data_IF_493886792738
#
_entry.id   IF_493886792738
#
_cell.length_a   1.000
_cell.length_b   1.000
_cell.length_c   1.000
_cell.angle_alpha   90.00
_cell.angle_beta   90.00
_cell.angle_gamma   90.00
#
_symmetry.space_group_name_H-M   'P 1'
#
loop_
_entity.id
_entity.type
_entity.pdbx_description
1 polymer ?
#
# COMPACT_ATOMS: atom_id res chain seq x y z
N UNK A 1 -21.33 16.71 -7.99
CA UNK A 1 -19.93 17.46 -8.56
C UNK A 1 -20.43 18.75 -8.97
N UNK A 2 -19.77 19.63 -9.08
CA UNK A 2 -20.06 21.26 -8.77
C UNK A 2 -18.88 22.07 -9.78
N UNK A 3 -17.91 21.43 -10.35
CA UNK A 3 -17.08 22.11 -11.04
C UNK A 3 -16.26 20.92 -11.22
N UNK A 4 -15.09 21.17 -12.34
CA UNK A 4 -14.35 19.87 -13.19
C UNK A 4 -13.15 20.97 -12.98
N UNK A 5 -12.11 20.85 -12.51
CA UNK A 5 -10.53 20.53 -12.42
C UNK A 5 -9.59 21.03 -13.57
N UNK A 6 -9.22 21.65 -13.84
CA UNK A 6 -8.24 21.20 -15.40
C UNK A 6 -6.70 22.05 -14.13
N UNK A 7 -6.13 20.97 -15.32
CA UNK A 7 -4.53 21.50 -15.08
C UNK A 7 -3.99 22.73 -15.75
N UNK A 8 -2.89 23.44 -15.60
CA UNK A 8 -2.35 24.24 -15.94
C UNK A 8 -2.18 23.88 -17.91
N UNK A 9 -2.12 22.99 -18.24
CA UNK A 9 -2.41 22.53 -19.56
C UNK A 9 -3.81 21.92 -19.97
N UNK A 10 -4.92 22.86 -19.40
CA UNK A 10 -6.11 22.13 -20.12
C UNK A 10 -6.55 20.86 -19.60
N UNK A 11 -5.55 20.05 -18.74
CA UNK A 11 -6.00 18.70 -18.96
C UNK A 11 -6.94 18.36 -17.38
N UNK A 12 -8.62 17.74 -18.05
CA UNK A 12 -8.61 16.98 -16.67
C UNK A 12 -8.77 15.70 -16.39
N UNK A 13 -8.36 15.53 -15.00
CA UNK A 13 -7.83 14.36 -14.53
C UNK A 13 -9.21 12.97 -14.10
N UNK A 14 -10.04 14.37 -13.91
CA UNK A 14 -11.44 13.54 -13.60
C UNK A 14 -11.79 12.24 -14.52
N UNK A 15 -12.16 11.31 -14.50
CA UNK A 15 -13.35 10.64 -15.35
C UNK A 15 -14.67 11.10 -15.59
N UNK A 16 -15.08 10.85 -16.64
CA UNK A 16 -16.21 11.93 -16.91
C UNK A 16 -17.21 11.19 -16.24
N UNK A 17 -18.06 11.92 -15.94
CA UNK A 17 -19.86 11.45 -15.30
C UNK A 17 -20.66 11.59 -16.59
N UNK A 18 -21.11 10.00 -16.55
CA UNK A 18 -22.46 9.71 -17.63
C UNK A 18 -23.16 8.51 -16.67
N UNK A 19 -24.53 8.35 -17.20
CA UNK A 19 -25.25 7.36 -16.84
C UNK A 19 -24.62 5.84 -16.85
N UNK A 20 -23.82 5.56 -17.87
CA UNK A 20 -23.59 4.04 -18.09
C UNK A 20 -21.75 4.32 -17.30
N UNK A 21 -21.63 4.99 -16.56
CA UNK A 21 -20.33 5.15 -15.86
C UNK A 21 -20.46 4.97 -14.16
N UNK A 22 -20.46 3.80 -13.72
CA UNK A 22 -20.61 3.36 -12.25
C UNK A 22 -18.93 3.71 -11.86
N UNK A 23 -18.56 4.53 -11.22
CA UNK A 23 -16.97 4.62 -10.57
C UNK A 23 -16.91 3.94 -9.13
N UNK A 24 -18.21 3.15 -8.88
CA UNK A 24 -18.12 2.51 -7.48
C UNK A 24 -17.33 0.64 -8.73
N UNK A 25 -17.37 0.81 -9.38
CA UNK A 25 -17.02 -0.74 -10.09
C UNK A 25 -15.98 -0.11 -10.84
N UNK A 26 -15.56 0.89 -10.91
CA UNK A 26 -13.87 1.64 -11.74
C UNK A 26 -13.01 0.47 -11.16
N UNK A 27 -12.49 0.34 -10.05
CA UNK A 27 -11.30 0.03 -9.87
C UNK A 27 -11.54 -1.42 -10.33
N UNK A 28 -12.40 -2.09 -10.02
CA UNK A 28 -12.62 -3.53 -10.59
C UNK A 28 -12.56 -3.88 -11.91
N UNK A 29 -13.34 -3.06 -12.84
CA UNK A 29 -12.53 -2.98 -14.44
C UNK A 29 -11.41 -2.55 -14.64
N UNK A 30 -10.71 -1.60 -13.86
CA UNK A 30 -9.31 -1.47 -14.39
C UNK A 30 -8.50 -2.69 -14.20
N UNK A 31 -8.91 -3.72 -12.59
CA UNK A 31 -8.29 -4.92 -12.43
C UNK A 31 -8.40 -6.04 -13.46
N UNK A 32 -9.99 -6.25 -13.93
CA UNK A 32 -10.17 -7.45 -14.97
C UNK A 32 -9.75 -6.77 -16.38
N UNK A 33 -9.49 -5.42 -16.10
CA UNK A 33 -8.66 -5.38 -17.95
C UNK A 33 -7.16 -5.62 -17.87
N UNK A 34 -6.47 -5.57 -16.58
CA UNK A 34 -5.30 -5.90 -16.32
C UNK A 34 -4.23 -4.53 -16.35
N UNK A 35 -5.28 -3.57 -15.84
CA UNK A 35 -4.14 -2.18 -16.04
C UNK A 35 -3.83 -2.00 -14.79
N UNK A 36 -4.06 -2.52 -13.32
CA UNK A 36 -3.22 -2.63 -12.42
C UNK A 36 -1.99 -3.55 -12.09
N UNK A 37 -1.74 -4.67 -13.22
CA UNK A 37 -0.97 -5.54 -13.30
C UNK A 37 -0.12 -5.65 -14.01
N UNK A 38 -0.57 -4.73 -15.35
CA UNK A 38 0.55 -4.51 -16.44
C UNK A 38 0.35 -2.72 -17.37
N UNK A 39 1.76 -2.50 -17.48
CA UNK A 39 1.43 -1.06 -17.65
C UNK A 39 0.82 -0.90 -19.61
N UNK A 40 1.38 -1.56 -19.90
CA UNK A 40 0.77 -1.98 -21.28
C UNK A 40 -0.84 -2.16 -21.65
N UNK A 41 -1.68 -2.89 -20.78
CA UNK A 41 -2.91 -2.77 -20.99
C UNK A 41 -3.40 -1.56 -20.57
N UNK A 42 -2.53 -0.37 -19.93
CA UNK A 42 -3.20 1.10 -20.28
C UNK A 42 -3.44 1.87 -21.31
N UNK A 43 -4.42 1.71 -21.89
CA UNK A 43 -4.91 2.66 -23.32
C UNK A 43 -5.56 3.96 -23.16
N UNK A 44 -5.10 4.84 -23.38
CA UNK A 44 -5.59 5.69 -23.48
C UNK A 44 -6.28 6.47 -25.34
N UNK A 45 -7.31 7.08 -25.43
CA UNK A 45 -7.44 8.08 -26.98
C UNK A 45 -7.13 9.12 -27.24
N UNK A 46 -6.18 9.57 -28.14
CA UNK A 46 -5.64 10.30 -28.43
C UNK A 46 -6.24 11.59 -28.78
N UNK A 47 -7.58 11.59 -28.03
CA UNK A 47 -8.23 13.18 -27.99
C UNK A 47 -7.79 13.12 -26.70
N UNK A 48 -7.76 12.68 -25.86
CA UNK A 48 -6.94 13.01 -24.11
C UNK A 48 -5.39 13.35 -23.89
N UNK A 49 -5.06 13.25 -25.27
CA UNK A 49 -3.24 13.70 -25.06
C UNK A 49 -3.68 15.27 -25.31
N UNK A 50 -2.51 15.29 -24.36
CA UNK A 50 -2.44 16.87 -23.42
C UNK A 50 -0.81 16.89 -23.72
N UNK A 51 -0.04 18.02 -23.85
CA UNK A 51 1.57 18.14 -23.47
C UNK A 51 1.46 19.70 -22.36
N UNK A 52 2.52 19.01 -21.68
CA UNK A 52 2.43 19.79 -20.31
C UNK A 52 3.82 21.26 -20.92
N UNK A 53 3.28 22.38 -20.08
CA UNK A 53 3.48 23.62 -20.51
C UNK A 53 5.40 24.11 -20.84
N UNK A 54 5.81 23.26 -19.68
CA UNK A 54 7.13 23.80 -19.32
C UNK A 54 8.10 22.48 -20.07
N UNK A 55 8.00 21.11 -20.10
CA UNK A 55 8.76 20.58 -20.78
C UNK A 55 8.07 19.56 -21.94
N UNK A 56 6.92 19.78 -22.05
CA UNK A 56 6.33 19.46 -23.24
C UNK A 56 6.33 17.99 -23.92
N UNK A 57 5.53 17.31 -21.90
CA UNK A 57 5.66 15.94 -21.93
C UNK A 57 4.40 15.44 -22.78
N UNK A 58 4.26 14.42 -23.04
CA UNK A 58 2.86 13.90 -23.29
C UNK A 58 2.40 13.20 -22.09
N UNK A 59 0.69 13.73 -21.68
CA UNK A 59 0.28 13.44 -20.56
C UNK A 59 -1.02 12.87 -21.33
N UNK A 60 -2.10 12.26 -20.43
CA UNK A 60 -3.33 12.00 -21.14
C UNK A 60 -4.01 12.47 -19.81
N UNK A 61 -5.62 12.92 -20.00
CA UNK A 61 -6.89 13.24 -18.47
C UNK A 61 -7.92 12.10 -19.53
N UNK A 62 -8.98 12.60 -18.41
CA UNK A 62 -9.86 11.36 -18.29
C UNK A 62 -10.23 10.12 -17.37
N UNK A 63 -8.71 9.63 -16.66
CA UNK A 63 -9.06 8.21 -16.52
C UNK A 63 -7.88 8.62 -15.47
N UNK A 64 -7.39 9.45 -14.38
CA UNK A 64 -6.30 9.72 -13.60
C UNK A 64 -5.20 10.07 -14.27
N UNK A 65 -3.96 9.84 -13.32
CA UNK A 65 -2.73 10.04 -14.04
C UNK A 65 -1.99 9.08 -13.54
N UNK A 66 -1.24 9.13 -15.23
CA UNK A 66 -0.31 7.68 -15.53
C UNK A 66 0.89 7.79 -15.17
N UNK A 67 1.54 7.04 -13.79
CA UNK A 67 3.11 7.21 -13.65
C UNK A 67 3.58 6.89 -14.48
N UNK A 68 4.97 8.05 -14.64
CA UNK A 68 6.31 7.89 -15.31
C UNK A 68 6.74 6.44 -15.18
N UNK A 69 6.56 5.76 -13.72
CA UNK A 69 7.37 3.99 -13.49
C UNK A 69 5.93 3.50 -13.31
N UNK A 70 5.45 2.45 -13.64
CA UNK A 70 4.53 1.55 -13.32
C UNK A 70 4.93 0.70 -12.39
N UNK A 71 4.44 0.67 -11.53
CA UNK A 71 4.48 -0.36 -10.01
C UNK A 71 3.19 -1.67 -9.84
N UNK A 72 2.99 -2.65 -10.70
CA UNK A 72 2.32 -3.54 -10.65
C UNK A 72 1.91 -4.04 -9.10
N UNK A 73 0.38 -4.17 -8.82
CA UNK A 73 0.01 -4.69 -7.76
C UNK A 73 0.64 -5.78 -7.36
N UNK A 74 0.64 -6.19 -6.40
CA UNK A 74 1.40 -7.26 -5.70
C UNK A 74 0.06 -8.08 -5.67
N UNK A 75 -0.47 -9.22 -5.85
CA UNK A 75 -1.28 -10.20 -5.43
C UNK A 75 -0.65 -11.43 -5.20
N UNK A 76 0.12 -11.77 -4.50
CA UNK A 76 1.05 -12.85 -4.34
C UNK A 76 1.21 -13.33 -2.72
N UNK A 77 1.99 -11.90 -1.78
CA UNK A 77 2.06 -11.79 -0.70
C UNK A 77 0.71 -11.24 -0.24
N UNK A 78 -0.07 -10.60 -0.68
CA UNK A 78 -1.34 -10.24 -0.24
C UNK A 78 -2.56 -11.81 -0.35
N UNK A 79 -2.22 -12.36 0.06
CA UNK A 79 -3.20 -13.69 -0.12
C UNK A 79 -4.76 -13.24 0.37
N UNK A 80 -5.48 -13.79 0.10
CA UNK A 80 -7.28 -14.17 0.43
C UNK A 80 -7.00 -14.45 1.94
N UNK A 81 -6.31 -15.57 2.91
CA UNK A 81 -6.17 -15.61 4.02
C UNK A 81 -5.69 -14.08 4.88
N UNK A 82 -4.51 -12.93 4.49
CA UNK A 82 -4.36 -11.96 4.92
C UNK A 82 -5.40 -11.17 4.65
N UNK A 83 -6.39 -10.78 3.34
CA UNK A 83 -7.28 -10.02 3.32
C UNK A 83 -8.30 -10.41 4.25
N UNK A 84 -9.24 -11.35 4.59
CA UNK A 84 -9.88 -12.16 5.60
C UNK A 84 -9.58 -11.74 6.89
N UNK A 85 -8.11 -11.70 7.58
CA UNK A 85 -7.52 -11.79 8.72
C UNK A 85 -7.87 -9.65 8.77
N UNK A 86 -7.65 -8.96 7.61
CA UNK A 86 -7.86 -8.00 7.63
C UNK A 86 -8.56 -7.12 8.05
N UNK A 87 -10.07 -7.74 7.01
CA UNK A 87 -11.04 -7.25 6.56
C UNK A 87 -11.94 -7.90 7.78
N UNK A 88 -11.55 -8.67 8.79
CA UNK A 88 -12.22 -9.05 10.38
C UNK A 88 -11.38 -8.40 11.19
N UNK A 89 -10.48 -7.20 11.37
CA UNK A 89 -9.93 -6.57 12.36
C UNK A 89 -8.91 -7.69 13.41
N UNK A 90 -8.45 -9.15 12.68
CA UNK A 90 -7.87 -9.74 13.07
C UNK A 90 -6.26 -8.84 13.71
N UNK A 91 -5.88 -8.37 12.79
CA UNK A 91 -4.77 -7.86 12.89
C UNK A 91 -4.27 -7.19 14.00
N UNK A 92 -5.52 -5.92 13.64
CA UNK A 92 -5.82 -4.75 14.63
C UNK A 92 -6.11 -5.40 16.16
N UNK A 93 -6.50 -6.53 16.17
CA UNK A 93 -7.16 -6.65 17.56
C UNK A 93 -5.78 -7.42 18.62
N UNK A 94 -4.84 -8.16 17.03
CA UNK A 94 -3.80 -8.87 17.58
C UNK A 94 -3.33 -8.00 18.34
N UNK A 95 -2.76 -7.03 17.70
CA UNK A 95 -1.75 -5.93 18.02
C UNK A 95 -2.31 -5.14 19.52
N UNK A 96 -3.83 -4.73 19.47
CA UNK A 96 -4.23 -4.53 20.91
C UNK A 96 -4.07 -5.45 21.76
N UNK A 97 -4.36 -6.84 21.91
CA UNK A 97 -4.13 -7.83 22.64
C UNK A 97 -2.70 -7.82 23.02
N UNK A 98 -1.34 -8.05 22.61
CA UNK A 98 -0.02 -7.54 22.36
C UNK A 98 0.10 -6.31 23.16
N UNK A 99 -0.19 -5.09 22.72
CA UNK A 99 -0.10 -4.07 23.56
C UNK A 99 -0.43 -3.92 25.34
N UNK A 100 -1.74 -4.36 25.65
CA UNK A 100 -2.40 -4.32 26.57
C UNK A 100 -1.71 -5.50 27.15
N UNK A 101 -1.19 -6.58 27.02
CA UNK A 101 0.00 -7.33 27.78
C UNK A 101 1.18 -7.08 28.17
N UNK A 102 1.94 -6.51 26.86
CA UNK A 102 3.26 -6.44 27.13
C UNK A 102 3.85 -5.01 26.94
N UNK A 103 3.15 -3.72 26.85
CA UNK A 103 3.80 -2.93 26.71
C UNK A 103 4.60 -2.44 27.20
N UNK A 104 4.56 -2.33 29.25
CA UNK A 104 5.43 -2.05 30.11
C UNK A 104 6.76 -3.26 29.79
N UNK A 105 6.99 -4.23 29.17
CA UNK A 105 8.06 -5.02 29.21
C UNK A 105 8.94 -4.53 27.96
N UNK A 106 7.87 -4.30 26.88
CA UNK A 106 8.37 -3.64 25.57
C UNK A 106 9.36 -2.54 25.75
N UNK A 107 8.53 -1.50 26.39
CA UNK A 107 9.10 -0.06 27.33
C UNK A 107 10.72 -0.26 27.89
N UNK A 108 10.58 -1.30 28.30
CA UNK A 108 12.11 -1.47 28.92
C UNK A 108 12.79 -1.81 28.39
N UNK A 109 12.37 -2.80 27.77
CA UNK A 109 13.16 -3.49 26.54
C UNK A 109 14.18 -2.78 25.31
N UNK A 110 13.02 -2.45 25.09
CA UNK A 110 13.33 -1.42 23.81
C UNK A 110 13.32 0.18 24.06
N UNK A 111 14.16 0.87 24.54
CA UNK A 111 14.63 2.03 25.11
C UNK A 111 14.08 3.44 24.12
N UNK A 112 14.33 2.95 22.78
CA UNK A 112 13.80 3.67 21.74
C UNK A 112 13.92 2.58 20.60
N UNK A 113 13.20 3.51 19.10
CA UNK A 113 12.72 3.18 18.03
C UNK A 113 13.68 2.27 17.67
N UNK A 114 15.21 2.93 17.59
CA UNK A 114 15.95 2.37 16.68
C UNK A 114 16.59 0.75 17.23
N UNK A 115 16.58 0.56 18.85
CA UNK A 115 16.87 -0.62 18.94
C UNK A 115 16.24 -1.69 18.89
N UNK A 116 14.16 -1.13 19.14
CA UNK A 116 13.39 -2.03 18.97
C UNK A 116 13.46 -2.41 17.47
N UNK A 117 13.49 -1.09 16.61
CA UNK A 117 13.37 -1.45 14.85
C UNK A 117 14.49 -2.77 13.75
N UNK A 118 15.45 -2.98 14.94
CA UNK A 118 16.77 -4.02 14.64
C UNK A 118 16.84 -4.83 15.32
N UNK A 119 15.95 -5.03 16.57
CA UNK A 119 15.84 -6.49 17.90
C UNK A 119 14.70 -6.93 17.61
N UNK A 120 13.27 -5.84 17.47
CA UNK A 120 12.22 -6.75 17.71
C UNK A 120 11.90 -7.34 16.67
N UNK A 121 11.62 -8.65 16.81
CA UNK A 121 10.86 -10.04 16.16
C UNK A 121 9.53 -10.42 16.71
N UNK A 122 8.50 -10.37 15.86
CA UNK A 122 7.20 -11.24 16.16
C UNK A 122 7.67 -12.24 15.94
N UNK A 123 7.58 -12.75 17.37
CA UNK A 123 7.57 -13.76 17.90
C UNK A 123 6.15 -15.10 17.99
N UNK A 124 6.70 -16.55 18.13
CA UNK A 124 5.50 -17.36 18.05
C UNK A 124 4.69 -16.96 19.17
N UNK A 125 4.86 -16.43 20.36
CA UNK A 125 3.84 -15.65 20.99
C UNK A 125 2.77 -14.97 20.77
N UNK A 126 3.20 -14.17 20.02
CA UNK A 126 2.47 -12.89 19.43
C UNK A 126 1.61 -13.33 18.05
N UNK A 127 2.41 -14.57 17.36
CA UNK A 127 1.36 -15.76 16.83
C UNK A 127 0.66 -16.15 16.95
N UNK A 128 0.24 -16.71 18.22
CA UNK A 128 -0.40 -17.60 18.78
C UNK A 128 -1.31 -16.75 19.19
N UNK A 129 -1.51 -15.55 19.90
CA UNK A 129 -2.48 -14.17 19.57
C UNK A 129 -3.21 -14.01 18.29
N UNK A 130 -2.36 -14.13 17.39
CA UNK A 130 -3.09 -13.68 16.05
C UNK A 130 -3.72 -15.10 15.80
N UNK A 131 -3.77 -16.37 15.83
CA UNK A 131 -4.34 -17.44 15.60
C UNK A 131 -5.24 -17.29 16.73
N UNK A 132 -5.26 -16.80 17.94
CA UNK A 132 -6.65 -16.98 18.73
C UNK A 132 -7.43 -16.14 18.45
N UNK A 133 -7.05 -14.72 18.15
CA UNK A 133 -8.09 -13.52 17.17
C UNK A 133 -8.81 -14.06 16.10
N UNK A 134 -8.51 -15.05 15.25
CA UNK A 134 -8.68 -15.11 14.02
C UNK A 134 -9.40 -16.40 14.37
N UNK A 135 -9.72 -17.32 15.42
CA UNK A 135 -10.14 -18.70 15.47
C UNK A 135 -11.36 -17.36 15.62
N UNK A 136 -11.64 -16.97 16.63
CA UNK A 136 -12.92 -15.83 17.73
C UNK A 136 -13.38 -14.59 16.67
N UNK A 137 -12.68 -14.60 15.53
CA UNK A 137 -13.45 -13.72 14.09
C UNK A 137 -13.88 -15.13 13.39
N UNK A 138 -13.48 -16.19 13.24
CA UNK A 138 -13.96 -17.15 12.60
C UNK A 138 -13.23 -17.60 10.95
N UNK A 139 -11.94 -16.93 11.40
CA UNK A 139 -11.15 -17.11 10.09
C UNK A 139 -10.72 -18.54 10.04
N UNK A 140 -10.93 -18.97 8.68
CA UNK A 140 -10.62 -20.62 8.88
C UNK A 140 -9.23 -20.28 8.30
N UNK A 141 -8.52 -21.31 9.19
CA UNK A 141 -6.87 -21.38 8.51
C UNK A 141 -6.41 -22.28 7.67
N UNK A 142 -5.82 -21.45 6.70
CA UNK A 142 -5.15 -21.86 5.10
C UNK A 142 -3.85 -22.09 5.52
N UNK A 143 -2.99 -23.48 5.93
CA UNK A 143 -1.82 -23.39 6.28
C UNK A 143 -0.79 -22.89 4.65
N UNK A 144 -1.23 -22.82 3.36
CA UNK A 144 -0.08 -22.59 2.64
C UNK A 144 -0.07 -20.61 2.30
N UNK A 145 -1.54 -20.60 2.58
CA UNK A 145 -1.65 -19.00 2.67
C UNK A 145 -1.51 -18.92 3.27
N UNK A 146 -1.29 -19.00 4.62
CA UNK A 146 -0.65 -18.37 5.93
C UNK A 146 0.80 -18.28 5.96
N UNK A 147 1.41 -19.29 5.38
CA UNK A 147 3.18 -19.06 5.30
C UNK A 147 3.31 -18.20 3.77
N UNK A 148 2.21 -18.01 3.06
CA UNK A 148 2.56 -17.23 2.06
C UNK A 148 3.04 -15.95 2.42
N UNK A 149 1.40 -15.49 3.36
CA UNK A 149 1.58 -13.72 3.93
C UNK A 149 2.45 -13.96 5.09
N UNK A 150 2.88 -14.64 5.73
CA UNK A 150 3.22 -14.53 7.33
C UNK A 150 4.59 -13.42 7.41
N UNK A 151 5.21 -13.63 6.13
CA UNK A 151 6.27 -12.75 6.22
C UNK A 151 5.69 -10.75 6.24
N UNK A 152 4.53 -10.87 5.35
CA UNK A 152 3.52 -9.72 5.56
C UNK A 152 3.59 -8.95 6.70
N UNK A 153 2.24 -10.50 7.30
CA UNK A 153 1.78 -10.29 8.71
C UNK A 153 2.54 -9.79 9.76
N UNK A 154 4.03 -10.58 9.81
CA UNK A 154 4.54 -10.21 10.67
C UNK A 154 5.42 -8.81 11.07
N UNK A 155 5.67 -8.09 9.64
CA UNK A 155 6.21 -7.08 9.29
C UNK A 155 4.98 -5.76 10.04
N UNK A 156 3.40 -6.13 9.05
CA UNK A 156 2.55 -4.76 9.39
C UNK A 156 1.96 -4.97 11.39
N UNK A 157 2.45 -6.71 11.82
CA UNK A 157 2.27 -6.45 13.25
C UNK A 157 3.46 -5.76 13.95
N UNK A 158 4.57 -5.89 13.52
CA UNK A 158 5.69 -5.25 14.02
C UNK A 158 5.57 -3.66 13.85
N UNK A 159 5.00 -2.94 12.31
CA UNK A 159 4.96 -1.54 12.22
C UNK A 159 3.46 -1.02 13.93
N UNK A 160 2.17 -1.91 13.24
CA UNK A 160 1.48 -1.33 14.85
C UNK A 160 2.05 -1.52 15.81
N UNK A 161 2.35 -2.39 16.24
CA UNK A 161 3.58 -2.31 17.45
C UNK A 161 4.41 -1.34 17.92
N UNK A 162 4.84 -0.58 16.84
CA UNK A 162 5.78 0.45 16.89
C UNK A 162 4.85 1.62 16.89
N UNK A 163 3.89 1.61 16.37
CA UNK A 163 2.84 2.72 15.97
C UNK A 163 2.31 2.98 17.79
N UNK A 164 2.17 1.83 18.51
CA UNK A 164 1.31 2.27 19.92
C UNK A 164 2.23 2.37 20.53
N UNK A 165 3.64 2.26 20.52
CA UNK A 165 4.73 2.33 21.76
C UNK A 165 5.55 3.98 21.08
N UNK A 166 5.27 4.74 19.84
CA UNK A 166 5.70 5.78 19.82
C UNK A 166 4.83 6.53 19.14
N UNK A 167 4.67 6.76 17.15
CA UNK A 167 3.52 7.07 16.75
C UNK A 167 3.56 6.33 15.66
N UNK A 168 3.61 7.44 13.99
CA UNK A 168 2.69 6.48 12.77
C UNK A 168 4.17 6.93 12.20
N UNK A 169 4.84 7.88 12.51
CA UNK A 169 6.08 7.92 11.71
C UNK A 169 6.97 6.33 11.88
N UNK A 170 7.27 5.48 12.92
CA UNK A 170 7.33 4.51 13.19
C UNK A 170 6.99 3.26 12.49
N UNK A 171 5.88 3.68 12.56
CA UNK A 171 4.52 2.20 11.65
C UNK A 171 5.27 2.58 10.22
N UNK A 172 5.37 3.74 9.56
CA UNK A 172 5.18 4.05 8.35
C UNK A 172 7.09 3.64 7.99
N UNK A 173 8.14 4.24 9.38
CA UNK A 173 9.46 3.44 8.71
C UNK A 173 9.71 2.31 8.90
N UNK A 174 8.94 1.21 9.76
CA UNK A 174 8.59 -0.35 9.62
C UNK A 174 8.37 -0.84 8.34
N UNK A 175 7.20 0.22 8.12
CA UNK A 175 6.11 -0.37 6.58
C UNK A 175 6.27 -0.25 5.52
N UNK A 176 6.95 1.23 5.36
CA UNK A 176 7.23 0.90 3.57
C UNK A 176 8.15 0.25 3.00
N UNK A 177 9.19 -0.66 4.06
CA UNK A 177 9.80 -1.57 3.71
C UNK A 177 9.17 -2.57 2.92
N UNK A 178 7.87 -2.76 2.97
CA UNK A 178 7.08 -3.77 2.30
C UNK A 178 6.56 -3.06 0.59
N UNK A 179 6.29 -1.58 0.57
CA UNK A 179 5.44 -0.81 -0.02
C UNK A 179 6.10 -0.66 -1.40
N UNK A 180 6.07 -1.57 -2.72
CA UNK A 180 6.98 -1.64 -3.89
C UNK A 180 6.90 -0.04 -3.98
N UNK A 181 6.09 0.30 -4.02
CA UNK A 181 5.80 1.55 -4.86
C UNK A 181 6.63 2.66 -3.94
N UNK A 182 6.74 2.37 -2.30
CA UNK A 182 7.47 3.75 -1.57
C UNK A 182 9.10 3.44 -2.08
N UNK A 183 9.53 1.77 -2.42
CA UNK A 183 10.89 1.45 -2.41
C UNK A 183 11.55 1.77 -4.04
N UNK A 184 10.27 1.77 -4.94
CA UNK A 184 10.51 2.10 -6.34
C UNK A 184 10.92 3.83 -6.36
N UNK A 185 9.91 4.09 -5.88
CA UNK A 185 10.13 5.89 -5.56
C UNK A 185 11.76 6.28 -4.97
N UNK A 186 12.30 5.30 -4.04
CA UNK A 186 13.36 5.42 -3.29
C UNK A 186 14.18 5.33 -4.20
N UNK A 187 14.40 4.29 -4.86
CA UNK A 187 15.44 3.90 -6.12
C UNK A 187 15.51 4.89 -7.11
N UNK A 188 14.54 5.11 -7.88
CA UNK A 188 14.59 6.34 -8.59
C UNK A 188 15.12 7.74 -8.12
N UNK A 189 14.71 8.24 -6.49
CA UNK A 189 14.99 9.19 -6.61
C UNK A 189 16.60 9.09 -5.90
N UNK A 190 17.41 7.97 -5.63
CA UNK A 190 19.10 7.94 -5.40
C UNK A 190 19.76 7.64 -6.83
N UNK A 191 18.78 7.18 -8.12
CA UNK A 191 19.21 7.15 -9.29
C UNK A 191 19.55 8.37 -9.74
N UNK A 192 20.47 8.12 -11.03
CA UNK A 192 20.80 9.51 -11.60
C UNK A 192 19.85 9.70 -12.17
N UNK A 193 19.05 9.13 -12.74
CA UNK A 193 17.71 9.28 -13.78
C UNK A 193 17.09 10.47 -13.27
N UNK A 194 16.53 10.66 -12.20
CA UNK A 194 16.04 11.23 -11.47
C UNK A 194 16.23 13.03 -11.95
N UNK A 195 17.91 12.97 -11.91
CA UNK A 195 18.57 14.51 -11.79
C UNK A 195 17.89 14.34 -13.56
N UNK A 196 18.27 13.74 -14.69
CA UNK A 196 18.28 14.20 -16.12
C UNK A 196 17.07 15.21 -16.20
N UNK A 197 15.64 14.42 -15.43
CA UNK A 197 14.13 15.37 -15.93
C UNK A 197 14.34 16.43 -15.73
N UNK A 198 14.96 17.37 -14.52
CA UNK A 198 15.12 18.20 -14.52
C UNK A 198 16.18 19.32 -14.94
N UNK A 199 16.75 18.88 -16.02
CA UNK A 199 18.06 19.91 -16.75
C UNK A 199 17.64 19.66 -18.34
N UNK A 200 15.96 20.28 -18.62
CA UNK A 200 15.90 20.24 -19.97
C UNK A 200 14.60 21.43 -20.04
#
# INVERSE_FOLDING_TARGET
TVARYHTPAGRCIQKPYGEDIDYRKDLVDRFNKGELMHADSIHFPDSLKYQTKQLARTVYGGGGIMPDYFVPLDTLTYTKYHRELTAKGVIVNTNLAVIDRYRKDYEKRYPDFKTYNKHFEVDDTILSILRAEADKAGVKHDEELYKASLPYIKVQLKALIARDLWDMTQFYEVFNHTDETVMKGLEIIQSKEFGLSRKR
#
